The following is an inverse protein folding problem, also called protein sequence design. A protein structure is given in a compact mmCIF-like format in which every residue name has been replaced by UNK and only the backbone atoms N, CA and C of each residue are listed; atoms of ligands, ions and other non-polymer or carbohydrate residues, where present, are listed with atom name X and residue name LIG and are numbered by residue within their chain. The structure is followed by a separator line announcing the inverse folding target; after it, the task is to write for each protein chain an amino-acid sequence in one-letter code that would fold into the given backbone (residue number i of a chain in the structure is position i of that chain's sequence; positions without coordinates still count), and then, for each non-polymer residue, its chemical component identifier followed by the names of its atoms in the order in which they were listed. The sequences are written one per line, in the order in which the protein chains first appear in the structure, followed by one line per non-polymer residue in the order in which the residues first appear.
data_IF_471248097890
#
_entry.id   IF_471248097890
#
_cell.length_a   1.000
_cell.length_b   1.000
_cell.length_c   1.000
_cell.angle_alpha   90.00
_cell.angle_beta   90.00
_cell.angle_gamma   90.00
#
_symmetry.space_group_name_H-M   'P 1'
#
loop_
_entity.id
_entity.type
_entity.pdbx_description
1 polymer ?
#
# COMPACT_ATOMS: atom_id res chain seq x y z
N UNK A 1 -3.98 14.93 26.42
CA UNK A 1 -3.64 13.63 26.79
C UNK A 1 -3.91 13.09 27.96
N UNK A 2 -4.53 13.03 28.81
CA UNK A 2 -4.82 12.79 30.14
C UNK A 2 -6.10 12.20 30.54
N UNK A 3 -6.96 12.07 30.06
CA UNK A 3 -8.40 11.15 30.15
C UNK A 3 -8.33 10.35 29.70
N UNK A 4 -7.33 9.65 29.42
CA UNK A 4 -7.14 8.44 28.63
C UNK A 4 -6.95 7.20 29.46
N UNK A 5 -6.62 7.50 30.98
CA UNK A 5 -6.32 6.77 32.21
C UNK A 5 -8.01 6.17 32.80
N UNK A 6 -9.00 6.42 32.03
CA UNK A 6 -10.20 6.25 33.28
C UNK A 6 -11.11 4.98 32.17
N UNK A 7 -10.51 4.70 31.03
CA UNK A 7 -11.65 3.59 30.17
C UNK A 7 -10.90 2.82 30.29
N UNK A 8 -11.53 1.13 31.27
CA UNK A 8 -11.92 0.07 31.22
C UNK A 8 -11.14 -0.82 29.56
N UNK A 9 -10.78 -0.17 28.66
CA UNK A 9 -10.76 -0.55 27.41
C UNK A 9 -9.52 -0.34 26.99
N UNK A 10 -8.53 -0.17 27.27
CA UNK A 10 -6.83 0.39 26.61
C UNK A 10 -6.57 -1.07 25.27
N UNK A 11 -7.05 -1.94 25.31
CA UNK A 11 -6.80 -2.64 24.72
C UNK A 11 -6.80 -2.74 22.93
N UNK A 12 -7.76 -2.32 22.45
CA UNK A 12 -8.06 -1.88 21.09
C UNK A 12 -7.02 -0.85 20.70
N UNK A 13 -6.79 -0.04 21.52
CA UNK A 13 -6.18 1.39 21.45
C UNK A 13 -4.46 1.02 21.29
N UNK A 14 -4.75 -0.03 22.10
CA UNK A 14 -2.94 -0.26 22.06
C UNK A 14 -2.52 -1.16 20.58
N UNK A 15 -3.37 -1.99 20.40
CA UNK A 15 -3.68 -3.03 18.74
C UNK A 15 -3.59 -1.88 17.51
N UNK A 16 -4.16 -0.97 18.04
CA UNK A 16 -4.19 0.42 16.66
C UNK A 16 -2.97 1.18 16.73
N UNK A 17 -2.42 1.47 17.68
CA UNK A 17 -1.06 1.93 17.71
C UNK A 17 0.13 1.05 17.10
N UNK A 18 0.41 -0.05 17.96
CA UNK A 18 0.94 -1.40 17.67
C UNK A 18 0.76 -1.35 15.91
N UNK A 19 0.11 -1.60 15.56
CA UNK A 19 -0.22 -1.35 14.35
C UNK A 19 -0.22 -0.06 13.67
N UNK A 20 -0.26 1.03 13.61
CA UNK A 20 0.18 1.84 12.90
C UNK A 20 1.73 2.46 13.14
N UNK A 21 2.73 1.87 14.26
CA UNK A 21 3.69 2.03 14.18
C UNK A 21 4.63 0.46 13.45
N UNK A 22 3.90 -0.35 13.35
CA UNK A 22 4.32 -1.64 12.44
C UNK A 22 4.09 -1.14 10.89
N UNK A 23 3.16 -0.11 10.84
CA UNK A 23 3.19 0.20 9.26
C UNK A 23 4.19 1.38 8.78
N UNK A 24 3.85 1.98 9.49
CA UNK A 24 5.11 3.55 9.38
C UNK A 24 6.74 3.08 9.54
N UNK A 25 6.84 1.78 10.44
CA UNK A 25 8.38 1.32 10.25
C UNK A 25 8.39 0.75 8.88
N UNK A 26 7.60 0.20 8.09
CA UNK A 26 7.98 -1.22 7.08
C UNK A 26 7.56 0.21 6.07
N UNK A 27 6.56 1.08 5.63
CA UNK A 27 6.72 2.05 4.74
C UNK A 27 8.54 2.58 4.64
N UNK A 28 9.15 3.17 5.89
CA UNK A 28 10.49 3.64 6.36
C UNK A 28 11.60 2.66 5.57
N UNK A 29 11.21 1.18 6.34
CA UNK A 29 11.97 0.10 5.72
C UNK A 29 12.22 0.43 4.02
N UNK A 30 11.13 0.48 3.38
CA UNK A 30 10.73 -0.05 1.87
C UNK A 30 11.40 1.37 1.19
N UNK A 31 10.75 2.77 1.75
CA UNK A 31 11.86 3.56 1.02
C UNK A 31 12.96 3.29 1.00
N UNK A 32 13.93 3.43 2.39
CA UNK A 32 14.88 3.38 2.81
C UNK A 32 15.90 2.24 1.50
N UNK A 33 14.97 1.04 1.30
CA UNK A 33 15.37 0.09 0.50
C UNK A 33 15.70 0.66 -0.91
N UNK A 34 14.52 1.22 -1.27
CA UNK A 34 14.53 1.84 -2.70
C UNK A 34 15.07 2.58 -3.01
N UNK A 35 16.13 3.56 -1.70
CA UNK A 35 17.21 4.79 -1.96
C UNK A 35 18.58 4.19 -2.17
N UNK A 36 18.35 2.80 -1.02
CA UNK A 36 19.71 1.88 -1.60
C UNK A 36 20.04 1.48 -2.39
N UNK A 37 18.79 0.91 -3.60
CA UNK A 37 19.04 0.19 -4.96
C UNK A 37 19.31 1.35 -6.01
N UNK A 38 18.42 2.73 -5.66
CA UNK A 38 18.85 3.77 -6.61
C UNK A 38 20.21 4.30 -6.67
N UNK A 39 20.87 4.12 -5.44
CA UNK A 39 22.21 4.58 -5.29
C UNK A 39 23.07 3.53 -5.84
N UNK A 40 22.75 2.32 -5.75
CA UNK A 40 23.78 1.39 -6.58
C UNK A 40 23.84 1.51 -7.59
N UNK A 41 22.77 1.69 -8.46
CA UNK A 41 22.50 1.97 -9.87
C UNK A 41 23.52 3.02 -9.93
N UNK A 42 23.52 4.36 -9.50
CA UNK A 42 24.31 5.44 -9.81
C UNK A 42 26.05 5.20 -9.94
N UNK A 43 26.15 4.63 -8.90
CA UNK A 43 27.39 4.06 -8.89
C UNK A 43 27.91 2.94 -10.31
N UNK A 44 26.79 1.94 -10.19
CA UNK A 44 27.74 0.59 -11.51
C UNK A 44 27.25 1.93 -12.96
N UNK A 45 26.31 2.75 -13.17
CA UNK A 45 26.53 3.72 -13.94
C UNK A 45 27.77 4.48 -14.13
N UNK A 46 28.28 5.11 -13.52
CA UNK A 46 29.29 5.98 -13.14
C UNK A 46 30.66 5.27 -13.59
N UNK A 47 30.41 3.80 -13.24
CA UNK A 47 31.64 2.67 -13.19
C UNK A 47 31.85 2.56 -14.82
N UNK A 48 30.23 1.75 -15.29
CA UNK A 48 30.74 1.53 -16.79
C UNK A 48 30.29 2.97 -17.55
N UNK A 49 30.13 4.26 -16.84
CA UNK A 49 30.69 5.22 -18.22
C UNK A 49 31.77 5.60 -18.05
N UNK A 50 32.83 5.30 -17.00
CA UNK A 50 34.29 5.22 -17.62
C UNK A 50 34.94 4.16 -18.31
N UNK A 51 34.81 2.88 -18.94
CA UNK A 51 35.32 2.44 -20.00
C UNK A 51 34.78 2.92 -21.12
N UNK A 52 33.28 3.53 -21.03
CA UNK A 52 32.53 3.77 -22.62
C UNK A 52 33.60 4.96 -22.74
N UNK A 53 33.76 6.15 -22.03
CA UNK A 53 34.87 7.44 -22.40
C UNK A 53 35.78 6.94 -22.82
N UNK A 54 36.45 6.10 -22.33
CA UNK A 54 37.74 5.62 -22.38
C UNK A 54 37.75 4.89 -24.35
N UNK A 55 36.62 3.54 -24.71
CA UNK A 55 36.53 3.16 -25.60
C UNK A 55 35.70 3.84 -26.50
N UNK A 56 35.09 5.13 -26.29
CA UNK A 56 34.40 6.03 -27.54
C UNK A 56 35.87 6.45 -28.20
N UNK A 57 37.13 6.87 -27.15
CA UNK A 57 37.78 7.31 -27.83
C UNK A 57 38.81 6.59 -28.60
N UNK A 58 38.48 4.97 -28.39
CA UNK A 58 39.28 4.25 -28.77
C UNK A 58 38.41 3.68 -30.37
N UNK A 59 36.96 3.98 -30.02
CA UNK A 59 36.55 3.58 -31.52
C UNK A 59 36.56 4.32 -32.51
N UNK A 60 37.26 4.94 -32.72
CA UNK A 60 37.75 5.82 -34.06
C UNK A 60 38.96 5.43 -34.39
N UNK A 61 38.99 3.60 -34.21
CA UNK A 61 39.82 3.01 -34.83
C UNK A 61 38.95 1.52 -35.19
N UNK A 62 38.79 1.66 -36.28
CA UNK A 62 37.78 0.47 -37.17
C UNK A 62 38.06 -0.82 -37.11
N UNK A 63 38.74 -1.49 -37.09
CA UNK A 63 39.11 -2.34 -37.21
C UNK A 63 38.78 -4.11 -36.39
N UNK A 64 37.84 -3.88 -35.44
CA UNK A 64 37.49 -5.40 -34.87
C UNK A 64 36.20 -5.14 -33.61
N UNK A 65 35.07 -5.62 -34.77
CA UNK A 65 34.08 -5.77 -33.94
C UNK A 65 34.17 -7.11 -33.56
N UNK A 66 34.36 -7.60 -32.07
CA UNK A 66 34.18 -8.85 -31.45
C UNK A 66 32.84 -9.11 -31.62
N UNK A 67 32.12 -10.57 -31.73
CA UNK A 67 31.05 -10.85 -31.28
C UNK A 67 30.06 -11.04 -29.77
N UNK A 68 28.86 -10.43 -29.86
CA UNK A 68 28.34 -9.85 -28.62
C UNK A 68 27.92 -11.49 -27.89
N UNK A 69 28.42 -11.26 -26.74
CA UNK A 69 28.35 -12.42 -25.92
C UNK A 69 27.09 -12.35 -25.07
N UNK A 70 25.96 -12.35 -26.10
CA UNK A 70 24.28 -12.51 -25.04
C UNK A 70 24.21 -13.09 -24.01
N UNK A 71 24.86 -14.38 -23.33
CA UNK A 71 23.54 -15.63 -23.29
C UNK A 71 24.07 -15.44 -22.07
N UNK A 72 25.26 -15.51 -21.56
CA UNK A 72 25.29 -15.12 -20.08
C UNK A 72 24.81 -14.61 -18.75
N UNK A 73 24.55 -13.16 -19.59
CA UNK A 73 24.15 -12.07 -18.64
C UNK A 73 22.93 -12.13 -18.43
N UNK A 74 22.14 -12.70 -19.20
CA UNK A 74 20.29 -12.86 -18.77
C UNK A 74 20.53 -13.74 -17.69
N UNK A 75 21.02 -14.86 -17.38
CA UNK A 75 20.60 -15.95 -16.35
C UNK A 75 20.88 -15.48 -15.07
N UNK A 76 22.06 -14.26 -15.20
CA UNK A 76 22.26 -13.43 -13.40
C UNK A 76 21.19 -12.93 -13.22
N UNK A 77 20.89 -11.93 -14.30
CA UNK A 77 19.68 -10.85 -14.12
C UNK A 77 18.38 -11.27 -13.83
N UNK A 78 17.89 -12.97 -14.10
CA UNK A 78 17.01 -13.31 -13.29
C UNK A 78 16.95 -13.77 -12.22
N UNK A 79 18.52 -14.18 -11.70
CA UNK A 79 18.53 -14.37 -10.33
C UNK A 79 18.45 -13.53 -9.11
N UNK A 80 19.22 -12.48 -9.52
CA UNK A 80 19.07 -11.35 -8.93
C UNK A 80 17.29 -10.72 -8.55
N UNK A 81 16.63 -10.79 -10.04
CA UNK A 81 15.09 -10.29 -9.90
C UNK A 81 14.13 -11.10 -8.74
N UNK A 82 14.65 -12.61 -9.38
CA UNK A 82 14.08 -13.55 -8.04
C UNK A 82 14.58 -13.68 -6.57
N UNK A 83 15.97 -13.12 -6.06
CA UNK A 83 16.25 -12.93 -4.50
C UNK A 83 15.33 -11.53 -4.27
N UNK A 84 15.63 -10.40 -4.84
CA UNK A 84 14.71 -9.02 -5.03
C UNK A 84 13.28 -9.46 -4.58
N UNK A 85 12.66 -10.10 -5.33
CA UNK A 85 11.30 -10.33 -5.46
C UNK A 85 10.99 -11.53 -3.97
N UNK A 86 11.39 -11.94 -3.91
CA UNK A 86 11.75 -13.07 -2.13
C UNK A 86 11.42 -12.23 -0.98
N UNK A 87 12.35 -11.26 -1.14
CA UNK A 87 12.60 -10.55 0.04
C UNK A 87 11.03 -9.38 0.04
N UNK A 88 10.94 -8.39 -1.10
CA UNK A 88 9.45 -8.35 -1.23
C UNK A 88 8.53 -8.71 -0.50
N UNK A 89 8.34 -10.30 -0.99
CA UNK A 89 7.22 -10.99 -0.82
C UNK A 89 7.41 -11.28 0.47
N UNK A 90 8.20 -11.91 1.71
CA UNK A 90 8.40 -11.83 2.68
C UNK A 90 7.89 -10.44 3.49
N UNK A 91 8.44 -9.27 3.16
CA UNK A 91 7.72 -8.06 3.79
C UNK A 91 5.96 -8.01 3.66
N UNK A 92 5.60 -8.35 1.82
CA UNK A 92 4.35 -8.22 2.05
C UNK A 92 3.57 -9.08 3.12
N UNK A 93 3.98 -9.91 3.12
CA UNK A 93 3.10 -11.45 4.38
C UNK A 93 3.25 -10.36 5.41
N UNK A 94 4.52 -9.85 6.01
CA UNK A 94 4.43 -9.19 7.26
C UNK A 94 3.02 -8.33 7.50
N UNK A 95 3.38 -7.59 6.18
CA UNK A 95 2.25 -6.19 6.32
C UNK A 95 0.93 -6.74 5.88
N UNK A 96 0.55 -7.45 5.48
CA UNK A 96 -0.97 -8.68 5.34
C UNK A 96 -1.21 -8.96 6.93
N UNK A 97 -0.20 -9.60 7.71
CA UNK A 97 -0.49 -9.99 8.97
C UNK A 97 -0.91 -8.92 10.04
N UNK A 98 -0.37 -8.27 9.97
CA UNK A 98 -0.57 -6.44 10.57
C UNK A 98 -1.89 -6.04 10.39
N UNK A 99 -2.16 -5.85 9.08
CA UNK A 99 -3.48 -5.44 8.60
C UNK A 99 -4.78 -6.42 8.72
N UNK A 100 -4.13 -7.65 9.26
CA UNK A 100 -5.47 -8.89 9.62
C UNK A 100 -5.42 -8.68 11.13
N UNK A 101 -4.35 -8.24 11.88
CA UNK A 101 -4.34 -7.85 13.11
C UNK A 101 -5.04 -6.65 13.32
N UNK A 102 -4.78 -5.65 13.11
CA UNK A 102 -5.39 -4.21 12.92
C UNK A 102 -7.48 -4.33 12.57
N UNK A 103 -7.39 -5.45 11.24
CA UNK A 103 -9.07 -5.42 11.03
C UNK A 103 -9.65 -6.59 12.71
N UNK A 104 -9.03 -7.41 13.18
CA UNK A 104 -9.27 -8.12 14.22
C UNK A 104 -9.76 -6.51 15.22
N UNK A 105 -8.99 -6.20 15.69
CA UNK A 105 -8.62 -4.76 16.51
C UNK A 105 -9.99 -3.82 16.45
N UNK A 106 -10.33 -3.42 15.48
CA UNK A 106 -11.16 -2.79 14.57
C UNK A 106 -12.59 -3.41 14.98
N UNK A 107 -13.00 -4.96 14.28
CA UNK A 107 -13.67 -5.57 14.58
C UNK A 107 -14.32 -5.51 16.29
N UNK A 108 -13.56 -5.91 17.21
CA UNK A 108 -13.99 -5.93 18.29
C UNK A 108 -14.22 -4.32 18.66
N UNK A 109 -13.67 -3.30 18.97
CA UNK A 109 -13.98 -2.15 19.03
C UNK A 109 -15.73 -1.88 18.51
N UNK A 110 -15.71 -2.53 17.17
CA UNK A 110 -17.33 -2.09 16.89
C UNK A 110 -18.37 -3.12 17.35
N UNK A 111 -18.17 -4.52 17.41
CA UNK A 111 -19.19 -5.40 18.33
C UNK A 111 -19.29 -4.69 20.07
N UNK A 112 -18.53 -4.08 20.28
CA UNK A 112 -18.98 -3.95 22.07
C UNK A 112 -19.31 -2.16 21.94
N UNK A 113 -19.04 -1.43 20.34
CA UNK A 113 -19.86 -0.22 20.52
C UNK A 113 -20.89 -0.23 19.39
N UNK A 114 -21.78 -1.39 19.13
CA UNK A 114 -22.76 -1.52 18.69
C UNK A 114 -24.02 -1.04 18.84
N UNK A 115 -23.89 -0.42 20.93
CA UNK A 115 -25.41 0.51 21.23
C UNK A 115 -25.31 1.87 20.83
N UNK A 116 -24.14 2.37 20.06
CA UNK A 116 -24.55 3.63 19.36
C UNK A 116 -24.94 3.61 18.40
N UNK A 117 -26.12 4.27 17.85
CA UNK A 117 -27.07 4.42 16.91
C UNK A 117 -25.73 4.92 15.04
N UNK A 118 -24.85 5.79 15.93
CA UNK A 118 -24.39 6.60 14.62
C UNK A 118 -22.87 5.45 14.50
N UNK A 119 -22.18 4.90 15.34
CA UNK A 119 -21.42 3.94 15.04
C UNK A 119 -21.82 3.02 13.84
N UNK A 120 -23.60 2.35 14.01
CA UNK A 120 -23.83 1.13 13.16
C UNK A 120 -24.11 1.89 11.53
N UNK A 121 -24.33 3.34 11.25
CA UNK A 121 -24.75 3.78 10.00
C UNK A 121 -23.51 4.07 9.73
N UNK A 122 -22.16 4.22 10.28
CA UNK A 122 -20.92 4.59 9.77
C UNK A 122 -20.22 3.12 9.36
N UNK A 123 -20.16 2.09 10.17
CA UNK A 123 -19.79 0.77 9.56
C UNK A 123 -21.06 0.51 8.53
N UNK A 124 -22.11 0.25 8.69
CA UNK A 124 -22.89 0.04 7.22
C UNK A 124 -22.47 0.66 6.31
N UNK A 125 -21.73 1.95 6.01
CA UNK A 125 -21.83 2.64 5.11
C UNK A 125 -20.85 1.96 4.24
N UNK A 126 -19.52 2.28 4.82
CA UNK A 126 -18.53 1.84 4.76
C UNK A 126 -18.40 0.44 4.53
N UNK A 127 -19.49 -0.47 4.65
CA UNK A 127 -19.52 -2.42 4.60
C UNK A 127 -19.88 -2.62 3.46
N UNK A 128 -20.93 -1.10 2.94
CA UNK A 128 -21.29 -0.99 1.60
C UNK A 128 -20.64 -0.77 0.38
N UNK A 129 -19.37 0.44 0.85
CA UNK A 129 -18.38 0.44 -0.07
C UNK A 129 -17.44 -0.54 -0.24
N UNK A 130 -17.10 -1.22 0.82
CA UNK A 130 -15.85 -2.26 0.30
C UNK A 130 -16.72 -3.55 -0.05
N UNK A 131 -18.06 -4.26 0.44
CA UNK A 131 -19.05 -5.12 -0.40
C UNK A 131 -19.22 -4.61 -1.98
N UNK A 132 -19.23 -3.75 -2.30
CA UNK A 132 -19.59 -3.01 -3.59
C UNK A 132 -18.02 -3.01 -4.94
N UNK A 133 -16.80 -2.64 -3.94
CA UNK A 133 -15.70 -2.88 -4.86
C UNK A 133 -15.56 -4.30 -4.98
N UNK A 134 -15.48 -5.47 -3.78
CA UNK A 134 -15.20 -6.62 -3.70
C UNK A 134 -16.51 -7.51 -5.02
N UNK A 135 -17.47 -6.38 -4.79
CA UNK A 135 -18.48 -7.25 -5.96
C UNK A 135 -17.29 -6.49 -7.43
N UNK A 136 -17.21 -5.53 -7.54
CA UNK A 136 -16.83 -5.20 -9.01
C UNK A 136 -15.65 -5.77 -8.95
N UNK A 137 -14.68 -6.03 -8.20
CA UNK A 137 -13.16 -6.39 -8.38
C UNK A 137 -13.51 -8.07 -9.07
N UNK A 138 -14.99 -8.89 -8.65
CA UNK A 138 -14.92 -10.16 -8.96
C UNK A 138 -15.65 -10.39 -10.25
N UNK A 139 -16.97 -9.17 -10.24
CA UNK A 139 -17.27 -9.20 -11.87
C UNK A 139 -16.16 -9.07 -13.13
N UNK A 140 -15.05 -8.09 -12.62
CA UNK A 140 -14.04 -8.06 -13.48
C UNK A 140 -13.21 -9.32 -13.66
N UNK A 141 -12.66 -9.81 -13.11
CA UNK A 141 -12.73 -11.45 -13.29
C UNK A 141 -12.75 -12.27 -13.68
N UNK A 142 -14.44 -12.29 -13.64
CA UNK A 142 -15.08 -13.29 -14.27
C UNK A 142 -15.87 -12.94 -15.82
N UNK A 143 -16.05 -11.51 -15.88
CA UNK A 143 -15.47 -11.17 -17.31
C UNK A 143 -14.59 -11.32 -18.11
N UNK A 144 -13.39 -10.97 -17.84
CA UNK A 144 -11.94 -11.86 -18.43
C UNK A 144 -12.10 -13.46 -18.33
N UNK A 145 -13.01 -14.34 -17.80
CA UNK A 145 -12.98 -15.38 -18.06
C UNK A 145 -13.75 -16.11 -19.01
N UNK A 146 -15.05 -15.17 -19.83
CA UNK A 146 -15.26 -15.77 -20.78
C UNK A 146 -14.72 -15.38 -21.89
N UNK A 147 -13.81 -14.64 -22.36
CA UNK A 147 -12.83 -14.52 -23.47
C UNK A 147 -11.97 -15.28 -23.64
N UNK A 148 -11.86 -16.64 -22.84
CA UNK A 148 -10.67 -17.67 -23.33
C UNK A 148 -10.85 -18.66 -24.15
N UNK A 149 -12.15 -17.79 -25.20
CA UNK A 149 -12.07 -19.26 -26.22
C UNK A 149 -10.91 -19.04 -27.36
N UNK A 150 -10.39 -17.87 -27.32
CA UNK A 150 -9.87 -17.50 -28.77
C UNK A 150 -8.80 -17.85 -28.68
N UNK A 151 -7.71 -18.50 -28.66
CA UNK A 151 -6.24 -18.55 -29.31
C UNK A 151 -5.38 -17.94 -28.62
N UNK A 152 -5.31 -16.81 -27.54
CA UNK A 152 -4.01 -16.25 -27.06
C UNK A 152 -4.86 -15.93 -25.49
N UNK A 153 -4.02 -16.74 -24.76
CA UNK A 153 -5.13 -16.80 -23.52
C UNK A 153 -4.31 -17.07 -22.58
N UNK A 154 -2.52 -17.17 -22.28
CA UNK A 154 -2.00 -16.94 -21.38
C UNK A 154 -1.91 -15.41 -20.32
N UNK A 155 -1.79 -14.20 -21.39
CA UNK A 155 -1.38 -13.08 -20.39
C UNK A 155 -2.01 -11.97 -20.25
N UNK A 156 -3.00 -12.14 -20.88
CA UNK A 156 -3.95 -11.40 -20.01
C UNK A 156 -5.11 -11.58 -19.09
N UNK A 157 -5.43 -13.20 -18.58
CA UNK A 157 -6.19 -13.30 -17.70
C UNK A 157 -4.92 -13.08 -16.73
N UNK A 158 -3.62 -13.34 -16.56
CA UNK A 158 -2.62 -12.83 -15.41
C UNK A 158 -2.99 -10.90 -14.52
N UNK A 159 -2.63 -10.84 -15.81
CA UNK A 159 -2.74 -9.14 -15.66
C UNK A 159 -4.20 -8.88 -15.31
N UNK A 160 -5.34 -9.29 -15.48
CA UNK A 160 -6.37 -8.93 -14.56
C UNK A 160 -6.44 -9.22 -13.02
N UNK A 161 -6.39 -10.41 -12.89
CA UNK A 161 -6.56 -10.88 -11.78
C UNK A 161 -5.33 -10.29 -10.99
N UNK A 162 -3.93 -9.71 -11.20
CA UNK A 162 -3.35 -9.04 -10.34
C UNK A 162 -3.85 -7.78 -10.10
N UNK A 163 -4.23 -6.99 -11.17
CA UNK A 163 -4.92 -5.78 -11.35
C UNK A 163 -6.36 -5.95 -10.28
N UNK A 164 -6.85 -6.93 -10.12
CA UNK A 164 -8.19 -6.65 -9.08
C UNK A 164 -7.65 -6.81 -7.62
N UNK A 165 -6.52 -8.01 -7.40
CA UNK A 165 -6.23 -7.93 -6.10
C UNK A 165 -5.45 -6.59 -5.78
N UNK A 166 -4.73 -6.12 -6.94
CA UNK A 166 -4.02 -4.88 -6.21
C UNK A 166 -5.41 -3.56 -6.04
N UNK A 167 -6.18 -3.55 -6.69
CA UNK A 167 -7.39 -3.13 -6.70
C UNK A 167 -8.00 -3.31 -5.10
N UNK A 168 -8.16 -4.54 -4.78
CA UNK A 168 -9.04 -4.74 -3.44
C UNK A 168 -8.01 -4.42 -2.27
N UNK A 169 -6.70 -4.74 -2.53
CA UNK A 169 -5.73 -4.33 -1.43
C UNK A 169 -5.59 -3.47 -1.01
N UNK A 170 -5.86 -2.27 -2.28
CA UNK A 170 -5.71 -0.82 -1.79
C UNK A 170 -6.69 -0.16 -1.60
N UNK A 171 -8.20 -0.73 -1.82
CA UNK A 171 -9.36 -0.36 -1.80
C UNK A 171 -9.66 -0.63 0.07
N UNK A 172 -9.43 -1.50 0.39
CA UNK A 172 -9.23 -2.28 1.93
C UNK A 172 -8.10 -1.56 2.79
N UNK A 173 -7.04 -1.09 2.33
CA UNK A 173 -5.98 -0.01 2.99
C UNK A 173 -6.62 1.39 3.01
N UNK A 174 -7.15 1.73 2.33
CA UNK A 174 -7.59 3.30 2.24
C UNK A 174 -8.54 2.98 3.09
N UNK A 175 -9.36 2.18 2.43
CA UNK A 175 -10.85 2.36 3.33
C UNK A 175 -10.52 2.20 5.00
N UNK A 176 -9.54 1.24 5.71
CA UNK A 176 -9.70 1.00 6.85
C UNK A 176 -8.35 1.94 7.13
N UNK A 177 -7.93 2.56 6.86
CA UNK A 177 -7.73 3.92 7.29
C UNK A 177 -8.55 4.88 7.74
N UNK A 178 -9.63 5.39 6.66
CA UNK A 178 -10.69 6.69 7.07
C UNK A 178 -11.18 6.17 7.71
N UNK A 179 -11.89 4.56 7.95
CA UNK A 179 -12.71 4.26 9.00
C UNK A 179 -12.30 4.11 10.42
N UNK A 180 -10.64 3.94 10.56
CA UNK A 180 -10.24 4.25 11.81
C UNK A 180 -9.99 5.34 12.44
N UNK A 181 -9.66 6.74 11.35
CA UNK A 181 -10.02 7.98 12.26
C UNK A 181 -11.60 8.25 12.85
N UNK A 182 -12.53 7.80 11.68
CA UNK A 182 -13.78 7.88 11.94
C UNK A 182 -14.64 7.36 12.97
N UNK A 183 -14.13 5.90 13.11
CA UNK A 183 -14.38 5.68 14.32
C UNK A 183 -13.84 6.04 15.65
N UNK A 184 -12.85 6.75 15.46
CA UNK A 184 -11.63 7.29 16.91
C UNK A 184 -12.60 8.67 17.13
N UNK A 185 -13.04 9.30 15.98
CA UNK A 185 -13.90 10.55 16.10
C UNK A 185 -14.78 10.39 16.89
N UNK A 186 -15.53 9.64 16.41
CA UNK A 186 -17.20 8.94 16.89
C UNK A 186 -16.68 9.05 18.20
N UNK A 187 -15.68 7.67 18.76
CA UNK A 187 -15.32 7.41 19.65
C UNK A 187 -15.34 8.30 21.29
N UNK A 188 -14.75 9.82 20.42
CA UNK A 188 -14.17 11.01 21.16
C UNK A 188 -15.25 11.81 21.52
N UNK A 189 -16.66 11.39 21.05
CA UNK A 189 -17.64 12.21 21.50
C UNK A 189 -17.90 13.32 20.39
N UNK A 190 -16.44 13.82 19.73
CA UNK A 190 -15.84 15.52 19.50
C UNK A 190 -15.32 14.90 18.05
N UNK A 191 -16.55 14.98 16.34
CA UNK A 191 -15.63 14.66 15.50
C UNK A 191 -15.03 15.42 14.81
N UNK A 192 -14.91 17.15 15.30
CA UNK A 192 -14.12 17.90 14.93
C UNK A 192 -12.83 18.70 15.80
N UNK A 193 -12.80 17.90 17.38
CA UNK A 193 -12.15 18.43 17.92
C UNK A 193 -12.01 19.84 18.35
N UNK A 194 -13.18 20.41 18.13
CA UNK A 194 -12.55 21.64 17.90
C UNK A 194 -14.07 21.70 18.12
N UNK A 195 -14.86 22.83 19.42
CA UNK A 195 -16.13 23.19 19.56
C UNK A 195 -15.99 24.30 18.62
N UNK A 196 -16.17 24.32 17.51
CA UNK A 196 -16.01 25.76 16.71
C UNK A 196 -17.48 26.15 16.77
N UNK A 197 -18.33 27.31 17.06
CA UNK A 197 -19.38 28.13 17.31
C UNK A 197 -19.52 28.12 15.80
N UNK A 198 -20.22 26.56 15.07
CA UNK A 198 -20.93 27.21 13.65
C UNK A 198 -20.81 25.54 13.02
N UNK A 199 -22.09 25.39 12.79
CA UNK A 199 -22.16 24.01 12.30
C UNK A 199 -21.66 23.72 10.98
N UNK A 200 -20.49 23.82 10.59
CA UNK A 200 -20.07 23.65 9.08
C UNK A 200 -19.17 22.33 8.77
N UNK A 201 -20.22 21.42 8.31
CA UNK A 201 -19.50 20.22 7.94
C UNK A 201 -18.24 20.04 7.07
N UNK A 202 -18.26 21.32 6.35
CA UNK A 202 -17.11 21.76 5.33
C UNK A 202 -16.01 21.94 6.08
N UNK A 203 -16.20 22.64 7.25
CA UNK A 203 -14.38 23.07 7.69
C UNK A 203 -13.82 21.80 8.38
N UNK A 204 -14.63 20.83 9.27
CA UNK A 204 -14.62 19.99 9.60
C UNK A 204 -14.14 18.79 8.70
N UNK A 205 -14.43 18.65 7.24
CA UNK A 205 -13.90 18.02 6.33
C UNK A 205 -12.26 18.35 5.98
N UNK A 206 -12.51 19.73 5.48
CA UNK A 206 -11.15 20.21 5.05
C UNK A 206 -9.99 20.17 6.05
N UNK A 207 -10.43 20.29 7.66
CA UNK A 207 -9.43 20.33 8.69
C UNK A 207 -8.71 18.72 8.45
N UNK A 208 -9.76 17.98 8.40
CA UNK A 208 -9.36 16.51 8.08
C UNK A 208 -8.53 16.16 6.88
N UNK A 209 -8.74 16.64 5.70
CA UNK A 209 -8.17 16.68 4.77
C UNK A 209 -6.68 17.04 4.66
N UNK A 210 -6.59 18.32 5.09
CA UNK A 210 -5.17 19.42 5.60
C UNK A 210 -4.29 18.36 6.06
N UNK A 211 -4.72 17.61 7.39
CA UNK A 211 -3.92 16.90 8.26
C UNK A 211 -3.47 15.61 7.59
N UNK A 212 -3.94 15.19 6.12
CA UNK A 212 -3.46 14.01 5.81
C UNK A 212 -3.01 14.18 4.49
N UNK A 213 -3.09 15.80 3.43
CA UNK A 213 -2.30 16.42 2.87
C UNK A 213 -0.51 15.89 2.66
N UNK A 214 -0.01 15.85 3.95
CA UNK A 214 1.25 16.31 3.63
C UNK A 214 1.80 14.62 3.22
N UNK A 215 0.68 13.54 3.84
CA UNK A 215 1.33 12.24 3.55
C UNK A 215 1.26 11.74 1.32
N UNK A 216 0.94 13.06 0.67
CA UNK A 216 0.98 13.38 -0.58
C UNK A 216 1.68 13.64 -1.30
N UNK A 217 2.61 14.73 -0.32
CA UNK A 217 4.01 15.51 -0.54
C UNK A 217 5.21 14.56 -0.56
N UNK A 218 5.42 13.70 -0.57
CA UNK A 218 6.67 12.59 -0.20
C UNK A 218 6.66 12.28 -1.66
#
# INVERSE_FOLDING_TARGET
MITLIRCRKTWPFILISVWKIVLSTTITSMATHANYLAFGDSMQSRKLAAPFAALANAHLRPDNVSPMRSGTDISTSLKLLREKFRVLLWWTAFYSLGAIVGLVGVIAIVHESMENERLKVITAVFGCVVGLGAAAAVSCVMSGRSELGTGGVGSRVGWSLIAAIGVAIFEMLFLFAFYTDWVLAALAGDMVGLQIPGDNFWSALLYFFAKRLPMLSM
#
